data_IF_268449195430
#
_entry.id   IF_268449195430
#
_cell.length_a   1.000
_cell.length_b   1.000
_cell.length_c   1.000
_cell.angle_alpha   90.00
_cell.angle_beta   90.00
_cell.angle_gamma   90.00
#
_symmetry.space_group_name_H-M   'P 1'
#
loop_
_entity.id
_entity.type
_entity.pdbx_description
1 polymer ?
#
# COMPACT_ATOMS: atom_id res chain seq x y z
N UNK A 1 0.16 -1.50 -0.06
CA UNK A 1 -0.98 -1.82 1.27
C UNK A 1 -2.09 -2.14 1.20
N UNK A 2 -3.01 -2.04 0.48
CA UNK A 2 -4.46 -3.15 -0.14
C UNK A 2 -4.31 -4.40 0.21
N UNK A 3 -3.66 -5.08 -0.52
CA UNK A 3 -3.21 -6.32 -0.43
C UNK A 3 -2.59 -6.51 0.83
N UNK A 4 -1.73 -5.86 1.68
CA UNK A 4 -1.28 -6.45 2.75
C UNK A 4 -1.93 -6.22 3.75
N UNK A 5 -3.43 -5.03 3.80
CA UNK A 5 -4.34 -5.31 4.49
C UNK A 5 -5.40 -6.62 4.87
N UNK A 6 -5.25 -7.14 3.27
CA UNK A 6 -6.01 -8.18 3.22
C UNK A 6 -5.41 -9.41 3.73
N UNK A 7 -3.92 -9.70 3.26
CA UNK A 7 -3.58 -10.53 3.68
C UNK A 7 -2.73 -10.70 5.30
N UNK A 8 -2.97 -9.42 6.06
CA UNK A 8 -2.95 -9.63 7.26
C UNK A 8 -4.07 -9.89 8.02
N UNK A 9 -5.19 -10.39 7.12
CA UNK A 9 -6.33 -9.59 8.58
C UNK A 9 -6.10 -11.30 9.15
N UNK A 10 -6.69 -11.35 10.24
CA UNK A 10 -6.82 -12.81 10.85
C UNK A 10 -7.34 -13.75 10.26
N UNK A 11 -8.79 -13.89 9.68
CA UNK A 11 -9.32 -14.61 9.04
C UNK A 11 -8.66 -15.23 7.57
N UNK A 12 -7.69 -14.56 6.74
CA UNK A 12 -6.42 -15.02 6.01
C UNK A 12 -5.47 -15.58 6.22
N UNK A 13 -4.99 -16.08 7.54
CA UNK A 13 -4.29 -16.55 7.99
C UNK A 13 -4.01 -18.06 7.17
N UNK A 14 -2.89 -18.57 6.45
CA UNK A 14 -2.62 -19.79 5.84
C UNK A 14 -3.26 -19.57 4.72
N UNK A 15 -4.32 -18.70 3.88
CA UNK A 15 -4.55 -18.68 2.90
C UNK A 15 -2.94 -18.38 2.07
N UNK A 16 -2.60 -19.48 1.10
CA UNK A 16 -1.35 -18.81 0.19
C UNK A 16 -1.54 -17.80 -1.18
N UNK A 17 -1.34 -16.79 -0.61
CA UNK A 17 -1.21 -15.53 -2.13
C UNK A 17 0.11 -15.49 -2.23
N UNK A 18 0.92 -15.92 -3.09
CA UNK A 18 1.98 -15.37 -3.50
C UNK A 18 2.13 -14.10 -4.06
N UNK A 19 3.49 -13.09 -3.48
CA UNK A 19 2.85 -11.33 -3.94
C UNK A 19 4.93 -11.43 -4.57
N UNK A 20 4.98 -11.15 -5.73
CA UNK A 20 6.41 -10.85 -5.67
C UNK A 20 6.70 -9.04 -6.38
N UNK A 21 7.52 -8.63 -5.67
CA UNK A 21 7.72 -7.40 -6.20
C UNK A 21 9.10 -7.40 -7.31
N UNK A 22 9.15 -6.89 -8.18
CA UNK A 22 10.12 -6.68 -9.11
C UNK A 22 10.86 -5.72 -9.70
N UNK A 23 11.86 -5.75 -10.23
CA UNK A 23 12.39 -4.33 -10.76
C UNK A 23 13.76 -4.44 -11.38
N UNK A 24 14.41 -3.91 -12.24
CA UNK A 24 15.63 -3.70 -12.47
C UNK A 24 16.76 -2.80 -11.36
N UNK A 25 17.75 -3.50 -11.50
CA UNK A 25 18.71 -2.99 -10.56
C UNK A 25 18.83 -1.65 -10.12
N UNK A 26 18.37 -0.37 -11.26
CA UNK A 26 17.97 1.29 -11.14
C UNK A 26 17.29 1.01 -10.15
N UNK A 27 16.14 0.27 -10.30
CA UNK A 27 15.15 0.47 -9.01
C UNK A 27 15.01 -0.04 -7.48
N UNK A 28 16.37 -0.39 -7.33
CA UNK A 28 16.52 -1.33 -6.15
C UNK A 28 16.05 -0.31 -4.98
N UNK A 29 16.98 1.35 -4.82
CA UNK A 29 16.55 2.13 -3.55
C UNK A 29 15.20 2.18 -3.84
N UNK A 30 14.14 2.41 -4.65
CA UNK A 30 12.84 2.61 -4.63
C UNK A 30 12.09 1.61 -3.91
N UNK A 31 12.48 0.42 -4.33
CA UNK A 31 11.81 -0.97 -3.38
C UNK A 31 12.44 -0.64 -1.94
N UNK A 32 13.83 -0.45 -1.57
CA UNK A 32 14.07 -0.41 0.06
C UNK A 32 13.74 0.39 0.13
N UNK A 33 13.50 1.12 0.14
CA UNK A 33 12.78 2.36 0.78
C UNK A 33 10.79 1.86 1.23
N UNK A 34 10.25 1.33 -0.08
CA UNK A 34 9.15 0.74 0.49
C UNK A 34 9.30 0.02 1.35
N UNK A 35 9.67 -1.28 1.21
CA UNK A 35 10.01 -2.37 2.22
C UNK A 35 10.52 -1.68 3.53
N UNK A 36 11.40 -0.54 3.59
CA UNK A 36 11.73 0.00 5.10
C UNK A 36 10.30 0.37 5.95
N UNK A 37 9.67 1.42 5.02
CA UNK A 37 8.13 2.03 5.19
C UNK A 37 7.56 0.67 5.71
N UNK A 38 7.15 -0.15 4.41
CA UNK A 38 6.01 -1.53 5.56
C UNK A 38 6.97 -1.57 6.86
N UNK A 39 7.84 -2.31 6.98
CA UNK A 39 8.84 -2.83 8.12
C UNK A 39 8.13 -2.47 9.13
N UNK A 40 8.62 -0.89 8.89
CA UNK A 40 8.56 0.23 9.75
C UNK A 40 7.13 0.43 10.78
N UNK A 41 6.30 0.68 9.45
CA UNK A 41 4.59 1.22 9.15
C UNK A 41 3.92 -0.41 9.86
N UNK A 42 4.16 -1.41 9.86
CA UNK A 42 3.27 -2.58 9.16
C UNK A 42 3.77 -3.54 10.24
N UNK A 43 5.25 -3.72 10.38
CA UNK A 43 5.90 -5.06 11.34
C UNK A 43 6.73 -5.75 10.21
N UNK A 44 7.61 -6.56 10.63
CA UNK A 44 8.01 -7.68 9.67
C UNK A 44 7.08 -8.81 9.30
N UNK A 45 5.82 -8.81 9.84
CA UNK A 45 4.60 -10.08 9.07
C UNK A 45 4.25 -9.83 8.19
N UNK A 46 4.49 -8.19 7.83
CA UNK A 46 4.09 -7.51 6.51
C UNK A 46 4.98 -7.49 5.50
N UNK A 47 6.40 -7.44 5.74
CA UNK A 47 7.34 -7.90 5.01
C UNK A 47 7.22 -8.94 4.18
N UNK A 48 7.23 -9.80 5.15
CA UNK A 48 7.24 -11.18 4.75
C UNK A 48 6.38 -11.73 4.02
N UNK A 49 5.41 -10.97 3.85
CA UNK A 49 4.16 -10.78 2.30
C UNK A 49 4.49 -10.81 1.32
N UNK A 50 5.64 -9.92 1.25
CA UNK A 50 6.36 -9.45 -0.02
C UNK A 50 7.31 -10.12 -0.13
N UNK A 51 8.09 -10.70 -1.60
CA UNK A 51 8.84 -10.84 -2.06
C UNK A 51 9.57 -9.91 -3.14
N UNK A 52 10.65 -9.90 -2.79
CA UNK A 52 11.45 -8.47 -3.51
C UNK A 52 12.68 -9.50 -4.80
N UNK A 53 12.50 -9.51 -6.04
CA UNK A 53 13.23 -10.00 -6.70
C UNK A 53 13.74 -9.09 -7.87
N UNK A 54 15.17 -8.45 -7.62
CA UNK A 54 15.88 -7.85 -8.38
C UNK A 54 16.82 -8.18 -9.36
N UNK A 55 16.17 -7.86 -10.84
CA UNK A 55 17.18 -8.50 -12.04
C UNK A 55 17.15 -10.03 -12.01
N UNK A 56 16.00 -10.70 -11.70
CA UNK A 56 16.00 -11.69 -11.40
C UNK A 56 14.32 -12.26 -11.75
N UNK A 57 14.27 -12.08 -13.53
CA UNK A 57 12.80 -12.40 -13.94
C UNK A 57 12.92 -14.24 -13.93
N UNK A 58 13.72 -15.00 -14.41
CA UNK A 58 13.39 -15.80 -14.09
C UNK A 58 13.27 -16.87 -12.69
N UNK A 59 13.61 -16.42 -11.71
CA UNK A 59 13.00 -16.66 -10.45
C UNK A 59 11.97 -16.04 -9.72
N UNK A 60 11.41 -15.12 -10.81
CA UNK A 60 9.96 -14.28 -10.82
C UNK A 60 9.03 -15.43 -11.30
N UNK A 61 9.42 -15.89 -12.56
CA UNK A 61 8.77 -16.43 -13.63
C UNK A 61 8.32 -17.94 -12.31
N UNK A 62 9.39 -19.16 -12.22
CA UNK A 62 9.53 -19.85 -11.39
C UNK A 62 9.06 -19.62 -9.80
N UNK A 63 8.88 -18.81 -8.89
CA UNK A 63 8.40 -18.63 -7.67
C UNK A 63 6.96 -18.26 -7.65
N UNK A 64 6.26 -17.54 -8.94
CA UNK A 64 4.92 -17.65 -9.26
C UNK A 64 4.16 -19.20 -10.17
N UNK A 65 5.29 -19.73 -10.55
CA UNK A 65 4.79 -21.16 -10.98
C UNK A 65 4.52 -22.03 -9.98
N UNK A 66 5.17 -21.94 -9.25
CA UNK A 66 4.99 -22.50 -7.29
C UNK A 66 3.89 -22.46 -6.91
N UNK A 67 3.94 -20.75 -6.61
CA UNK A 67 2.80 -20.40 -5.95
C UNK A 67 1.77 -20.74 -6.47
N UNK A 68 1.29 -20.82 -7.39
CA UNK A 68 0.32 -21.35 -8.52
C UNK A 68 -0.51 -22.77 -8.17
N UNK A 69 0.65 -23.26 -8.29
CA UNK A 69 0.62 -24.64 -7.35
C UNK A 69 0.09 -25.10 -5.93
N UNK A 70 0.84 -24.09 -5.09
CA UNK A 70 0.35 -24.15 -3.87
C UNK A 70 -0.86 -23.64 -3.56
N UNK A 71 -1.50 -22.34 -4.42
CA UNK A 71 -2.56 -22.01 -4.48
C UNK A 71 -3.67 -22.99 -5.00
N UNK A 72 -3.27 -23.95 -5.71
CA UNK A 72 -4.38 -25.40 -6.63
C UNK A 72 -4.59 -26.10 -5.43
N UNK A 73 -3.69 -26.56 -4.82
CA UNK A 73 -3.39 -27.48 -3.92
C UNK A 73 -4.32 -27.24 -2.58
N UNK A 74 -4.32 -25.74 -1.95
CA UNK A 74 -5.21 -25.04 -1.49
C UNK A 74 -6.43 -24.93 -1.70
N UNK A 75 -6.56 -24.69 -2.78
CA UNK A 75 -8.20 -24.68 -3.25
C UNK A 75 -9.06 -25.98 -3.14
N UNK A 76 -8.38 -27.23 -3.46
CA UNK A 76 -8.57 -28.43 -3.82
C UNK A 76 -9.06 -28.79 -2.74
N UNK A 77 -8.38 -28.84 -1.72
CA UNK A 77 -8.03 -29.05 0.15
C UNK A 77 -9.72 -28.27 0.73
N UNK A 78 -9.93 -27.30 0.60
CA UNK A 78 -10.54 -25.65 0.96
C UNK A 78 -12.01 -25.66 0.25
N UNK A 79 -12.04 -26.46 -1.13
CA UNK A 79 -12.96 -26.82 -1.80
C UNK A 79 -13.43 -25.59 -2.20
N UNK A 80 -12.92 -24.81 -2.63
CA UNK A 80 -12.64 -22.95 -3.24
C UNK A 80 -12.66 -23.46 -4.63
N UNK A 81 -13.30 -22.50 -5.80
CA UNK A 81 -13.00 -22.54 -7.31
C UNK A 81 -11.79 -22.10 -7.82
N UNK A 82 -10.98 -22.57 -8.51
CA UNK A 82 -10.21 -22.18 -8.93
C UNK A 82 -10.05 -20.67 -9.48
N UNK A 83 -11.40 -20.15 -10.21
CA UNK A 83 -11.01 -18.76 -10.97
C UNK A 83 -11.92 -18.03 -9.94
N UNK A 84 -12.07 -18.19 -8.54
CA UNK A 84 -12.35 -16.90 -7.91
C UNK A 84 -12.12 -17.42 -6.54
N UNK A 85 -11.69 -16.33 -5.83
CA UNK A 85 -11.05 -16.50 -4.57
C UNK A 85 -12.31 -16.48 -3.15
N UNK A 86 -13.66 -17.33 -3.14
CA UNK A 86 -14.54 -16.93 -2.15
C UNK A 86 -13.98 -17.09 -0.68
N UNK A 87 -13.03 -17.99 -0.17
CA UNK A 87 -12.37 -18.01 0.60
C UNK A 87 -11.47 -16.97 1.33
N UNK A 88 -11.28 -15.96 0.34
CA UNK A 88 -10.44 -14.54 0.80
C UNK A 88 -11.19 -13.61 1.48
N UNK A 89 -11.21 -13.26 2.46
CA UNK A 89 -12.27 -12.84 3.41
C UNK A 89 -11.39 -10.89 3.34
N UNK A 90 -12.38 -10.36 2.39
CA UNK A 90 -12.12 -9.20 2.54
C UNK A 90 -13.30 -8.70 3.61
N UNK A 91 -12.94 -7.78 4.07
CA UNK A 91 -13.93 -6.86 4.97
C UNK A 91 -14.65 -5.43 4.48
N UNK A 92 -15.87 -5.21 5.02
CA UNK A 92 -16.74 -4.34 3.96
C UNK A 92 -16.24 -2.95 4.17
N UNK A 93 -14.71 -2.61 5.19
CA UNK A 93 -14.38 -1.28 5.14
C UNK A 93 -13.38 -1.08 4.03
N UNK A 94 -12.72 -2.13 3.91
CA UNK A 94 -11.49 -2.39 2.56
C UNK A 94 -12.73 -2.24 1.20
N UNK A 95 -14.09 -2.41 1.16
CA UNK A 95 -15.17 -2.42 0.03
C UNK A 95 -15.68 -1.36 -0.09
N UNK A 96 -15.18 -0.30 0.94
CA UNK A 96 -16.49 1.09 0.89
C UNK A 96 -15.53 1.70 -0.04
N UNK A 97 -16.09 2.50 -1.22
CA UNK A 97 -15.35 4.04 -1.61
C UNK A 97 -15.25 4.72 -0.50
N UNK A 98 -13.61 5.70 -0.07
CA UNK A 98 -13.21 6.42 0.12
C UNK A 98 -13.27 7.55 -0.62
N UNK A 99 -13.67 8.79 -0.23
CA UNK A 99 -14.02 10.35 -0.70
C UNK A 99 -13.03 11.14 -0.19
N UNK A 100 -11.81 11.50 -0.47
CA UNK A 100 -11.04 11.98 0.13
C UNK A 100 -11.16 13.47 0.32
N UNK A 101 -11.82 13.83 1.10
CA UNK A 101 -12.05 15.00 1.70
C UNK A 101 -10.89 15.24 2.99
N UNK A 102 -11.27 16.71 3.14
CA UNK A 102 -9.87 17.54 4.33
C UNK A 102 -10.70 16.36 5.52
N UNK A 103 -11.71 16.56 6.39
CA UNK A 103 -11.75 15.86 7.10
C UNK A 103 -12.14 14.75 7.29
N UNK A 104 -12.07 14.10 6.02
CA UNK A 104 -12.15 12.49 6.43
C UNK A 104 -10.75 12.11 6.18
N UNK A 105 -10.09 12.53 5.75
CA UNK A 105 -8.20 12.36 5.90
C UNK A 105 -7.74 12.54 7.74
N UNK A 106 -8.04 13.91 8.01
CA UNK A 106 -7.73 14.21 9.43
C UNK A 106 -8.08 13.16 10.59
N UNK A 107 -8.99 12.18 9.75
CA UNK A 107 -10.08 11.19 10.73
C UNK A 107 -9.36 9.68 10.53
N UNK A 108 -8.59 9.88 9.86
CA UNK A 108 -7.93 8.39 9.73
C UNK A 108 -7.09 7.94 10.86
N UNK A 109 -7.33 6.73 11.61
CA UNK A 109 -6.22 6.33 12.34
C UNK A 109 -4.58 6.21 12.09
N UNK A 110 -3.85 6.54 12.00
CA UNK A 110 -2.69 6.61 11.61
C UNK A 110 -1.83 6.11 12.67
N UNK A 111 -2.31 4.83 13.73
CA UNK A 111 -1.20 4.41 14.60
C UNK A 111 -0.88 3.11 14.76
N UNK A 112 0.23 2.77 15.53
CA UNK A 112 0.36 1.77 16.05
C UNK A 112 -0.45 0.80 17.34
N UNK A 113 -1.61 1.58 17.90
CA UNK A 113 -2.31 0.73 18.92
C UNK A 113 -3.31 0.57 18.13
N UNK A 114 -3.16 -0.46 16.97
CA UNK A 114 -4.60 -0.80 16.23
C UNK A 114 -3.83 -1.82 15.60
N UNK A 115 -5.00 -3.25 15.43
CA UNK A 115 -4.64 -4.50 14.22
C UNK A 115 -4.09 -3.79 13.01
N UNK A 116 -3.04 -4.68 12.85
CA UNK A 116 -2.11 -4.12 11.93
C UNK A 116 -2.46 -3.97 10.33
N UNK A 117 -3.97 -4.90 9.86
CA UNK A 117 -4.48 -4.82 8.84
C UNK A 117 -5.62 -3.26 8.45
N UNK A 118 -5.52 -3.20 10.08
CA UNK A 118 -6.38 -1.90 9.81
C UNK A 118 -5.81 -0.40 9.60
N UNK A 119 -4.35 -0.27 10.45
CA UNK A 119 -3.10 0.42 10.26
C UNK A 119 -3.43 0.94 8.36
N UNK A 120 -2.98 -0.86 7.75
CA UNK A 120 -2.71 -0.74 6.59
C UNK A 120 -3.81 -0.40 5.76
N UNK A 121 -5.14 -0.70 5.77
CA UNK A 121 -6.27 -0.08 5.09
C UNK A 121 -6.80 1.59 5.46
N UNK A 122 -5.79 2.11 6.86
CA UNK A 122 -5.89 3.43 6.99
C UNK A 122 -4.85 4.25 5.94
N UNK A 123 -3.95 3.73 5.58
CA UNK A 123 -2.69 3.96 4.87
C UNK A 123 -2.75 4.03 3.36
N UNK A 124 -3.68 2.86 3.25
CA UNK A 124 -4.61 3.00 1.93
C UNK A 124 -4.99 3.77 1.61
N UNK A 125 -6.16 4.19 2.29
CA UNK A 125 -6.82 5.74 2.06
C UNK A 125 -5.97 7.08 2.14
N UNK A 126 -4.96 7.23 2.97
CA UNK A 126 -3.89 8.22 2.66
C UNK A 126 -3.30 8.28 0.86
N UNK A 127 -2.72 7.13 1.02
CA UNK A 127 -2.20 7.24 -1.04
C UNK A 127 -3.30 7.41 -1.65
N UNK A 128 -4.66 6.96 -1.62
CA UNK A 128 -5.63 7.05 -2.34
C UNK A 128 -5.90 8.35 -2.40
N UNK A 129 -5.83 9.15 -1.76
CA UNK A 129 -5.95 10.26 -1.57
C UNK A 129 -5.19 11.65 -2.25
N UNK A 130 -3.81 10.65 -1.64
CA UNK A 130 -2.37 11.90 -2.68
C UNK A 130 -3.02 11.51 -4.03
N UNK A 131 -3.28 9.83 -4.65
CA UNK A 131 -3.35 10.26 -6.12
C UNK A 131 -4.48 10.87 -6.39
N UNK A 132 -5.45 11.25 -5.54
CA UNK A 132 -6.93 11.54 -6.19
C UNK A 132 -6.46 12.97 -6.04
N UNK A 133 -5.80 13.79 -5.19
CA UNK A 133 -5.33 15.29 -5.17
C UNK A 133 -4.33 15.53 -6.15
N UNK A 134 -3.82 14.12 -6.45
CA UNK A 134 -3.03 14.67 -7.65
C UNK A 134 -3.68 14.47 -9.37
N UNK A 135 -4.85 13.95 -9.35
CA UNK A 135 -5.17 13.57 -10.90
C UNK A 135 -7.08 13.59 -11.16
N UNK A 136 -7.71 13.67 -10.10
CA UNK A 136 -9.03 13.69 -10.11
C UNK A 136 -9.86 15.11 -9.70
N UNK A 137 -10.11 15.11 -10.98
CA UNK A 137 -10.54 17.21 -11.02
C UNK A 137 -11.23 17.43 -10.08
N UNK A 138 -12.24 16.73 -9.65
CA UNK A 138 -13.14 16.88 -7.99
C UNK A 138 -12.22 17.05 -6.89
N UNK A 139 -11.24 16.74 -6.73
CA UNK A 139 -9.90 16.55 -5.74
C UNK A 139 -9.17 17.15 -5.89
N UNK A 140 -8.34 18.49 -6.73
CA UNK A 140 -7.92 19.40 -7.26
C UNK A 140 -8.61 20.33 -6.72
N UNK A 141 -9.79 20.54 -7.42
CA UNK A 141 -10.82 21.73 -6.74
C UNK A 141 -10.92 21.80 -5.21
N UNK A 142 -11.00 20.78 -4.29
CA UNK A 142 -10.80 21.15 -3.23
C UNK A 142 -9.63 21.04 -2.44
N UNK A 143 -8.58 20.85 -3.26
CA UNK A 143 -7.16 21.43 -2.59
C UNK A 143 -6.85 23.15 -3.02
N UNK A 144 -7.47 22.98 -4.24
CA UNK A 144 -7.47 24.49 -4.33
C UNK A 144 -8.33 25.43 -3.38
N UNK A 145 -9.38 24.76 -2.88
CA UNK A 145 -10.54 25.61 -1.87
C UNK A 145 -10.15 25.57 -0.41
N UNK A 146 -9.05 24.60 -0.22
CA UNK A 146 -9.09 24.22 0.83
C UNK A 146 -7.58 24.22 1.25
N UNK A 147 -7.12 24.04 0.62
CA UNK A 147 -5.49 23.90 0.75
C UNK A 147 -4.87 22.56 0.94
N UNK A 148 -3.51 22.08 1.42
CA UNK A 148 -3.62 20.34 0.77
C UNK A 148 -3.78 19.97 2.29
N UNK A 149 -3.77 18.22 1.70
CA UNK A 149 -4.60 17.36 2.75
C UNK A 149 -3.76 17.42 4.23
N UNK A 150 -3.61 17.77 5.56
CA UNK A 150 -3.08 17.29 6.29
C UNK A 150 -3.14 16.34 6.92
N UNK A 151 -1.96 15.19 6.64
CA UNK A 151 -2.00 13.45 7.37
C UNK A 151 -1.32 13.79 9.07
N UNK A 152 -1.43 13.18 10.05
CA UNK A 152 -1.40 13.21 10.66
C UNK A 152 -1.41 11.39 11.85
N UNK A 153 -0.93 11.33 12.55
CA UNK A 153 -0.32 10.32 13.19
C UNK A 153 0.81 10.10 13.70
N UNK A 154 1.31 8.55 14.49
CA UNK A 154 2.61 8.06 14.77
C UNK A 154 3.34 8.96 14.63
N UNK A 155 4.26 9.67 14.88
CA UNK A 155 5.36 10.04 14.51
C UNK A 155 6.43 10.34 13.69
N UNK A 156 6.61 8.79 14.33
CA UNK A 156 7.60 7.23 13.39
C UNK A 156 6.96 7.01 11.63
N UNK A 157 5.42 6.91 11.92
CA UNK A 157 5.26 6.54 10.45
C UNK A 157 4.92 7.99 9.38
N UNK A 158 4.41 8.61 10.53
CA UNK A 158 5.00 10.31 9.63
C UNK A 158 6.27 10.07 8.99
N UNK A 159 6.64 10.32 9.90
CA UNK A 159 8.88 10.78 9.45
C UNK A 159 9.06 9.68 8.34
N UNK A 160 8.94 8.22 8.49
CA UNK A 160 9.04 7.46 7.36
C UNK A 160 7.81 7.66 6.08
N UNK A 161 6.93 7.95 6.03
CA UNK A 161 6.15 8.54 4.67
C UNK A 161 6.54 9.34 4.01
N UNK A 162 6.73 10.69 4.79
CA UNK A 162 7.42 11.96 3.83
C UNK A 162 8.44 11.58 3.59
N UNK A 163 9.32 10.68 4.28
CA UNK A 163 10.71 10.17 3.35
C UNK A 163 10.40 9.27 2.06
N UNK A 164 9.16 8.79 2.34
CA UNK A 164 8.96 7.96 1.71
C UNK A 164 8.18 8.54 0.01
N UNK A 165 7.24 9.69 0.26
CA UNK A 165 6.72 10.15 -0.79
C UNK A 165 7.76 11.59 -1.52
N UNK A 166 9.01 11.80 -0.41
CA UNK A 166 9.94 12.77 -0.89
C UNK A 166 10.65 11.85 -2.00
N UNK A 167 10.76 10.59 -1.75
CA UNK A 167 11.89 9.79 -2.73
C UNK A 167 10.85 9.51 -4.09
N UNK A 168 9.46 9.19 -4.09
CA UNK A 168 8.74 9.37 -5.02
C UNK A 168 9.12 10.82 -6.03
N UNK A 169 8.99 11.92 -5.03
CA UNK A 169 9.03 13.48 -5.87
C UNK A 169 10.51 13.18 -6.60
N UNK A 170 11.45 12.75 -5.72
CA UNK A 170 12.96 12.83 -6.04
C UNK A 170 13.07 12.32 -7.65
N UNK A 171 12.50 10.93 -7.65
CA UNK A 171 12.23 9.75 -8.54
C UNK A 171 11.65 10.21 -9.53
N UNK A 172 10.67 11.39 -9.56
CA UNK A 172 9.98 11.57 -10.54
C UNK A 172 8.50 10.68 -10.84
N UNK A 173 8.32 9.89 -9.60
CA UNK A 173 7.48 8.96 -9.63
C UNK A 173 5.61 9.82 -9.66
N UNK A 174 5.44 11.06 -9.21
CA UNK A 174 4.39 11.69 -8.59
C UNK A 174 3.52 12.49 -10.02
N UNK A 175 4.23 12.85 -11.00
CA UNK A 175 3.94 13.49 -12.19
C UNK A 175 5.01 13.29 -13.28
N UNK A 176 4.28 13.08 -14.39
CA UNK A 176 4.60 13.42 -15.52
C UNK A 176 5.29 14.24 -16.18
N UNK A 177 6.68 14.30 -16.43
CA UNK A 177 7.65 15.45 -17.01
C UNK A 177 8.42 16.26 -16.91
N UNK A 178 8.54 17.18 -16.73
CA UNK A 178 9.81 18.62 -16.26
C UNK A 178 9.39 19.25 -15.28
N UNK A 179 7.94 19.17 -15.61
CA UNK A 179 6.99 20.34 -14.16
C UNK A 179 7.23 20.25 -12.76
N UNK A 180 7.45 21.16 -12.03
CA UNK A 180 7.87 20.73 -10.29
C UNK A 180 6.59 20.34 -10.35
N UNK A 181 6.34 19.42 -9.48
CA UNK A 181 5.55 18.57 -8.45
C UNK A 181 5.07 19.91 -7.28
N UNK A 182 3.68 20.26 -7.18
CA UNK A 182 4.08 20.62 -5.43
C UNK A 182 2.22 19.90 -4.93
N UNK A 183 3.00 19.31 -3.81
CA UNK A 183 2.11 18.24 -3.07
C UNK A 183 1.07 18.71 -2.93
N UNK A 184 -0.10 17.76 -2.73
CA UNK A 184 -1.08 18.09 -2.48
C UNK A 184 -1.66 17.70 -1.22
N UNK A 185 -0.48 17.71 0.11
CA UNK A 185 -0.37 16.79 0.69
C UNK A 185 0.25 17.69 2.16
N UNK A 186 0.35 17.57 2.98
CA UNK A 186 1.54 18.18 3.81
C UNK A 186 1.41 16.99 5.46
N UNK A 187 2.93 16.30 5.62
CA UNK A 187 3.14 15.66 6.78
C UNK A 187 2.77 16.00 7.59
N UNK A 188 2.39 16.32 8.99
CA UNK A 188 1.93 16.65 10.23
C UNK A 188 3.26 16.28 10.90
N UNK A 189 4.31 16.69 11.25
CA UNK A 189 5.37 15.54 12.47
C UNK A 189 5.10 16.47 13.80
N UNK A 190 4.48 15.78 14.55
CA UNK A 190 4.36 16.37 15.96
C UNK A 190 5.77 16.59 16.97
#
# INVERSE_FOLDING_TARGET
LYILSVLLHPKNKGIPFPVVLTAPETSREYFDAVLLFITNALGQEARKKLNLLIEASEEVAITIKNGIQTVREFRKKSQDAYYYNWNLHIPIELQQPFIPTHKNIEQLQINKQQPVHLLASNLRKVFSAIVAGNVKSETVQEIKKHGVFKIHGDTEIMHDMDKLLQSFVKQRRMKLGTAKYDPCYKIING
#
